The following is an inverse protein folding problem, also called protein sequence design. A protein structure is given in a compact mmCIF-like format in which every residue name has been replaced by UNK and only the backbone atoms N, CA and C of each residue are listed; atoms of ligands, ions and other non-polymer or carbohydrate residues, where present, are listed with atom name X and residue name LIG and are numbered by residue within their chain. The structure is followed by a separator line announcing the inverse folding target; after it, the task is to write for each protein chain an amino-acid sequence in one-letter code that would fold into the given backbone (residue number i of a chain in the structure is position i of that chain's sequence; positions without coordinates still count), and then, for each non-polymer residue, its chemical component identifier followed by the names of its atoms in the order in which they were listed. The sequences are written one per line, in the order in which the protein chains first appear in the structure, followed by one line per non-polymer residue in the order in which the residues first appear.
data_IF_269529996218
#
_entry.id   IF_269529996218
#
_cell.length_a   1.000
_cell.length_b   1.000
_cell.length_c   1.000
_cell.angle_alpha   90.00
_cell.angle_beta   90.00
_cell.angle_gamma   90.00
#
_symmetry.space_group_name_H-M   'P 1'
#
loop_
_entity.id
_entity.type
_entity.pdbx_description
1 polymer ?
#
# COMPACT_ATOMS: atom_id res chain seq x y z
N UNK A 1 21.66 3.67 -12.29
CA UNK A 1 20.79 3.76 -11.00
C UNK A 1 20.35 2.96 -10.60
N UNK A 2 20.25 1.75 -9.70
CA UNK A 2 20.04 0.72 -9.69
C UNK A 2 18.48 1.26 -8.94
N UNK A 3 17.60 0.24 -9.50
CA UNK A 3 16.51 0.43 -8.66
C UNK A 3 16.35 -0.67 -8.17
N UNK A 4 16.80 -0.53 -6.67
CA UNK A 4 16.29 -1.45 -5.50
C UNK A 4 15.03 -2.07 -5.82
N UNK A 5 14.93 -2.95 -6.20
CA UNK A 5 13.82 -4.29 -5.73
C UNK A 5 12.97 -4.28 -4.84
N UNK A 6 12.25 -3.33 -4.78
CA UNK A 6 11.13 -3.00 -3.50
C UNK A 6 10.20 -3.81 -3.33
N UNK A 7 10.08 -4.39 -2.69
CA UNK A 7 9.13 -5.88 -2.34
C UNK A 7 7.70 -5.16 -2.37
N UNK A 8 7.18 -5.25 -3.18
CA UNK A 8 5.43 -4.60 -3.64
C UNK A 8 4.98 -5.61 -2.26
N UNK A 9 3.89 -5.08 -1.40
CA UNK A 9 3.52 -5.73 -0.22
C UNK A 9 2.08 -4.59 -0.10
N UNK A 10 0.91 -6.18 -0.56
CA UNK A 10 -0.44 -5.28 -1.11
C UNK A 10 -1.17 -4.74 0.64
N UNK A 11 -1.27 -4.04 1.01
CA UNK A 11 -2.26 -3.15 1.77
C UNK A 11 -3.66 -3.03 1.81
N UNK A 12 -4.17 -3.03 2.95
CA UNK A 12 -5.60 -3.23 2.70
C UNK A 12 -6.03 -1.49 4.09
N UNK A 13 -6.35 -0.53 3.54
CA UNK A 13 -6.59 0.82 4.49
C UNK A 13 -7.87 0.55 5.38
N UNK A 14 -7.28 0.45 6.96
CA UNK A 14 -8.12 0.21 7.81
C UNK A 14 -8.95 1.88 8.16
N UNK A 15 -7.80 2.36 8.56
CA UNK A 15 -8.24 4.17 8.98
C UNK A 15 -7.33 4.75 7.65
N UNK A 16 -8.40 5.46 7.53
CA UNK A 16 -7.60 6.77 6.54
C UNK A 16 -6.81 7.83 7.04
N UNK A 17 -5.56 8.44 6.87
CA UNK A 17 -4.69 9.51 7.23
C UNK A 17 -5.51 10.68 8.32
N UNK A 18 -4.86 10.11 9.27
CA UNK A 18 -5.33 11.48 10.05
C UNK A 18 -4.73 12.72 10.02
N UNK A 19 -5.16 13.42 10.98
CA UNK A 19 -4.38 15.69 11.24
C UNK A 19 -2.73 15.10 11.51
N UNK A 20 -2.26 13.82 12.02
CA UNK A 20 -0.92 13.71 11.81
C UNK A 20 -0.36 12.75 11.10
N UNK A 21 -0.65 12.84 9.65
CA UNK A 21 -0.37 11.91 8.92
C UNK A 21 0.26 10.84 9.19
N UNK A 22 -0.77 10.28 10.03
CA UNK A 22 -0.70 8.49 10.52
C UNK A 22 -1.75 7.78 9.81
N UNK A 23 -1.21 6.87 8.84
CA UNK A 23 -2.32 5.71 8.49
C UNK A 23 -2.55 4.22 8.35
N UNK A 24 -3.42 3.77 8.84
CA UNK A 24 -3.45 2.33 9.55
C UNK A 24 -3.65 1.42 8.64
N UNK A 25 -2.94 0.55 8.19
CA UNK A 25 -3.43 -0.22 7.21
C UNK A 25 -3.15 -1.92 7.09
N UNK A 26 -3.34 -3.12 6.88
CA UNK A 26 -3.17 -4.24 7.34
C UNK A 26 -2.77 -4.81 5.90
N UNK A 27 -1.55 -5.60 5.82
CA UNK A 27 -1.05 -6.40 5.01
C UNK A 27 -2.09 -8.04 5.07
N UNK A 28 -2.15 -7.75 3.16
CA UNK A 28 -3.43 -8.60 2.90
C UNK A 28 -3.17 -10.26 2.68
N UNK A 29 -1.88 -10.35 2.82
CA UNK A 29 -1.05 -11.86 2.73
C UNK A 29 -1.12 -12.60 4.19
N UNK A 30 -0.88 -11.82 5.71
CA UNK A 30 -0.52 -11.94 7.05
C UNK A 30 -1.49 -11.31 7.23
N UNK A 31 -2.35 -10.69 7.34
CA UNK A 31 -3.19 -9.47 8.40
C UNK A 31 -3.00 -8.70 9.31
N UNK A 32 -1.36 -8.77 9.10
CA UNK A 32 -0.41 -7.95 9.71
C UNK A 32 -0.71 -6.37 9.91
N UNK A 33 -0.90 -5.78 10.97
CA UNK A 33 -1.47 -4.29 11.16
C UNK A 33 0.06 -3.46 10.79
N UNK A 34 0.01 -2.53 10.34
CA UNK A 34 0.94 -1.54 10.33
C UNK A 34 0.58 -0.20 10.02
N UNK A 35 1.54 0.38 10.81
CA UNK A 35 1.28 1.98 10.84
C UNK A 35 2.18 2.84 9.62
N UNK A 36 1.36 3.42 9.05
CA UNK A 36 2.53 4.52 7.92
C UNK A 36 2.52 5.62 8.49
N UNK A 37 3.82 6.16 8.21
CA UNK A 37 3.57 7.75 9.32
C UNK A 37 4.83 8.46 8.01
N UNK A 38 5.46 7.90 7.37
CA UNK A 38 6.67 8.48 6.32
C UNK A 38 6.23 8.17 4.85
N UNK A 39 6.96 9.34 3.86
CA UNK A 39 6.26 9.02 2.68
C UNK A 39 7.55 9.59 2.04
N UNK A 40 8.00 8.63 0.88
CA UNK A 40 8.93 8.81 0.14
C UNK A 40 9.05 10.79 -0.28
N UNK A 41 8.10 11.52 -0.69
CA UNK A 41 7.66 12.63 -0.97
C UNK A 41 6.17 12.89 -0.30
N UNK A 42 5.94 14.53 -0.67
CA UNK A 42 4.45 15.19 -0.71
C UNK A 42 3.72 14.68 -1.85
N UNK A 43 3.93 14.51 -2.81
CA UNK A 43 2.53 13.96 -3.53
C UNK A 43 2.07 12.85 -3.43
N UNK A 44 3.08 11.36 -3.17
CA UNK A 44 2.87 10.27 -2.27
C UNK A 44 1.98 10.16 -1.41
N UNK A 45 2.02 11.25 0.11
CA UNK A 45 1.51 11.30 1.10
C UNK A 45 0.21 11.85 0.52
N UNK A 46 0.03 12.75 -0.48
CA UNK A 46 -1.59 13.35 -0.90
C UNK A 46 -1.93 12.28 -1.37
N UNK A 47 -1.35 11.80 -2.56
CA UNK A 47 -2.27 10.70 -3.06
C UNK A 47 -2.91 9.68 -1.45
N UNK A 48 -2.34 8.77 -0.93
CA UNK A 48 -2.47 8.55 0.18
C UNK A 48 -3.84 9.02 0.72
N UNK A 49 -3.60 10.19 1.35
CA UNK A 49 -4.38 10.58 2.29
C UNK A 49 -5.72 10.79 2.02
N UNK A 50 -5.98 10.91 0.32
CA UNK A 50 -7.06 10.87 -0.62
C UNK A 50 -8.13 9.65 -0.25
N UNK A 51 -7.33 8.42 0.39
CA UNK A 51 -8.14 6.93 -0.32
C UNK A 51 -8.67 7.03 1.62
N UNK A 52 -10.02 5.85 0.91
CA UNK A 52 -10.89 5.89 1.93
C UNK A 52 -10.63 4.63 2.52
N UNK A 53 -11.12 3.81 2.99
CA UNK A 53 -11.24 2.57 4.45
C UNK A 53 -11.93 1.30 3.53
N UNK A 54 -11.12 0.31 3.06
CA UNK A 54 -11.23 -0.74 2.63
C UNK A 54 -10.69 -0.73 1.00
N UNK A 55 -9.98 0.49 1.06
CA UNK A 55 -8.99 0.44 -0.63
C UNK A 55 -7.97 -0.28 -0.35
N UNK A 56 -7.53 -1.13 -1.49
CA UNK A 56 -6.39 -2.69 -1.39
C UNK A 56 -5.29 -1.48 -2.53
N UNK A 57 -4.29 -1.33 -1.97
CA UNK A 57 -3.27 -0.34 -2.87
C UNK A 57 -1.60 -1.79 -2.34
N UNK A 58 -0.78 -1.84 -3.87
CA UNK A 58 0.35 -2.09 -3.71
C UNK A 58 1.22 -1.01 -3.10
N UNK A 59 2.13 -1.00 -2.21
CA UNK A 59 3.19 -0.54 -2.05
C UNK A 59 4.62 -0.77 -1.82
N UNK A 60 5.46 -0.09 -1.77
CA UNK A 60 6.44 -0.44 -1.58
C UNK A 60 6.88 0.25 0.61
N UNK A 61 7.34 -0.54 1.70
CA UNK A 61 7.76 -0.42 2.71
C UNK A 61 9.11 -0.18 3.20
N UNK A 62 9.22 0.27 4.32
CA UNK A 62 10.69 -0.05 4.86
C UNK A 62 10.21 0.30 6.03
N UNK A 63 10.70 -0.19 6.99
CA UNK A 63 10.72 -0.42 8.47
C UNK A 63 11.11 1.17 8.93
N UNK A 64 10.61 2.17 9.57
CA UNK A 64 11.11 2.86 10.79
C UNK A 64 11.54 2.98 12.22
N UNK A 65 13.21 2.83 12.10
CA UNK A 65 13.69 2.13 13.61
C UNK A 65 13.78 0.70 14.04
N UNK A 66 14.50 0.28 14.84
CA UNK A 66 14.44 -0.85 15.22
C UNK A 66 13.41 -1.29 16.21
N UNK A 67 12.56 -1.09 16.92
CA UNK A 67 11.11 -1.68 17.90
C UNK A 67 9.77 -1.29 17.57
N UNK A 68 9.65 -0.29 16.81
CA UNK A 68 8.42 0.13 16.51
C UNK A 68 7.74 -0.26 15.26
N UNK A 69 6.34 -0.77 15.26
CA UNK A 69 5.62 -1.25 13.97
C UNK A 69 5.31 0.03 13.28
N UNK A 70 6.45 0.93 12.75
CA UNK A 70 5.83 2.17 12.14
C UNK A 70 6.84 2.11 10.69
N UNK A 71 5.81 2.40 9.46
CA UNK A 71 6.73 2.24 8.06
C UNK A 71 6.41 3.33 7.63
N UNK A 72 7.46 3.68 6.95
CA UNK A 72 7.70 4.66 5.25
C UNK A 72 7.01 3.64 4.28
N UNK A 73 6.63 4.11 3.65
CA UNK A 73 5.98 4.48 2.10
C UNK A 73 6.97 5.26 1.06
N UNK A 74 7.79 3.75 0.14
CA UNK A 74 8.59 4.48 -0.61
C UNK A 74 8.05 4.82 -1.91
N UNK A 75 7.28 4.30 -2.58
CA UNK A 75 6.30 3.99 -3.77
C UNK A 75 4.85 3.69 -3.52
N UNK A 76 4.27 4.28 -4.45
CA UNK A 76 3.17 3.74 -4.97
C UNK A 76 3.14 2.72 -5.78
N UNK A 77 2.78 2.00 -6.04
CA UNK A 77 2.35 1.24 -7.34
C UNK A 77 0.97 0.80 -7.96
N UNK A 78 1.07 1.12 -9.46
CA UNK A 78 -0.30 0.84 -10.01
C UNK A 78 -0.50 -0.17 -10.45
N UNK A 79 -1.25 -1.32 -9.92
CA UNK A 79 -1.70 -2.49 -10.48
C UNK A 79 -1.71 -2.14 -12.13
N UNK A 80 -0.90 -2.97 -12.76
CA UNK A 80 -1.83 -3.25 -14.57
C UNK A 80 -2.91 -3.47 -13.93
N UNK A 81 -4.09 -2.92 -13.95
CA UNK A 81 -5.18 -3.74 -14.28
C UNK A 81 -4.98 -4.76 -14.83
N UNK A 82 -5.12 -6.46 -13.86
CA UNK A 82 -5.46 -7.28 -14.40
C UNK A 82 -6.72 -7.64 -15.46
N UNK A 83 -6.27 -7.59 -16.65
CA UNK A 83 -7.71 -7.89 -17.71
C UNK A 83 -8.36 -8.72 -16.92
N UNK A 84 -10.00 -8.09 -16.24
CA UNK A 84 -10.57 -9.23 -15.67
C UNK A 84 -10.98 -10.53 -17.40
N UNK A 85 -10.05 -11.70 -17.43
CA UNK A 85 -10.65 -12.48 -18.11
C UNK A 85 -12.12 -13.33 -17.77
N UNK A 86 -12.55 -12.60 -17.40
CA UNK A 86 -14.03 -13.28 -17.30
C UNK A 86 -14.70 -13.29 -18.48
N UNK A 87 -14.01 -14.12 -19.52
CA UNK A 87 -14.81 -14.49 -20.75
C UNK A 87 -15.07 -16.04 -20.86
N UNK A 88 -16.23 -16.26 -20.27
CA UNK A 88 -16.75 -17.86 -20.07
C UNK A 88 -16.48 -18.66 -21.94
N UNK A 89 -15.71 -19.53 -21.68
CA UNK A 89 -16.25 -20.49 -23.19
C UNK A 89 -16.71 -21.68 -21.99
N UNK A 90 -17.75 -22.41 -21.37
CA UNK A 90 -18.14 -23.52 -21.17
C UNK A 90 -18.93 -23.63 -22.65
N UNK A 91 -18.53 -24.77 -23.31
CA UNK A 91 -19.18 -25.71 -24.09
C UNK A 91 -18.81 -25.26 -25.68
N UNK A 92 -18.75 -26.96 -26.57
CA UNK A 92 -19.40 -27.54 -26.71
C UNK A 92 -18.19 -28.94 -27.37
#
# INVERSE_FOLDING_TARGET
MSAKTAVSTRVIVRKPMNDHDTMTVEVEDTNETRHLVEYADPELRQTLAALPSGTTIPVSLSRVGARSNVWRVAELHHEPMATTKHAAQTSD
#
